data_IF_433669551399
#
_entry.id   IF_433669551399
#
_cell.length_a   1.000
_cell.length_b   1.000
_cell.length_c   1.000
_cell.angle_alpha   90.00
_cell.angle_beta   90.00
_cell.angle_gamma   90.00
#
_symmetry.space_group_name_H-M   'P 1'
#
loop_
_entity.id
_entity.type
_entity.pdbx_description
1 polymer ?
#
# COMPACT_ATOMS: atom_id res chain seq x y z
N UNK A 1 14.29 -19.57 -0.91
CA UNK A 1 13.09 -18.85 -1.00
C UNK A 1 12.51 -19.81 0.60
N UNK A 2 12.77 -18.77 1.18
CA UNK A 2 12.52 -19.15 2.94
C UNK A 2 10.98 -18.62 2.88
N UNK A 3 10.50 -19.76 3.84
CA UNK A 3 9.00 -19.80 4.18
C UNK A 3 7.91 -18.41 4.84
N UNK A 4 8.68 -17.44 5.25
CA UNK A 4 8.84 -16.29 5.48
C UNK A 4 7.90 -15.48 5.03
N UNK A 5 7.30 -15.00 4.17
CA UNK A 5 7.21 -14.29 3.37
C UNK A 5 5.25 -14.03 2.56
N UNK A 6 4.87 -15.51 2.56
CA UNK A 6 3.53 -15.07 1.97
C UNK A 6 2.28 -14.74 2.99
N UNK A 7 2.72 -15.78 4.16
CA UNK A 7 1.34 -14.98 5.28
C UNK A 7 1.93 -13.76 5.87
N UNK A 8 2.86 -13.11 6.17
CA UNK A 8 3.18 -11.87 6.00
C UNK A 8 2.61 -10.94 5.26
N UNK A 9 2.25 -10.91 4.04
CA UNK A 9 2.33 -10.10 2.42
C UNK A 9 0.45 -10.69 2.34
N UNK A 10 0.31 -11.50 2.93
CA UNK A 10 -1.54 -11.87 3.20
C UNK A 10 -1.64 -11.32 4.01
N UNK A 11 -1.21 -10.91 5.21
CA UNK A 11 -1.82 -10.25 6.69
C UNK A 11 -1.53 -8.98 5.62
N UNK A 12 -0.45 -8.32 5.35
CA UNK A 12 -0.63 -6.89 4.67
C UNK A 12 -1.81 -6.41 3.96
N UNK A 13 -2.13 -7.33 2.95
CA UNK A 13 -3.16 -7.29 1.97
C UNK A 13 -4.64 -7.28 2.76
N UNK A 14 -4.58 -7.98 3.72
CA UNK A 14 -5.98 -7.98 4.29
C UNK A 14 -6.01 -6.46 5.32
N UNK A 15 -5.18 -5.94 6.15
CA UNK A 15 -4.88 -4.79 6.39
C UNK A 15 -5.06 -3.58 5.71
N UNK A 16 -4.86 -3.57 4.28
CA UNK A 16 -4.53 -2.80 3.60
C UNK A 16 -6.04 -2.90 2.42
N UNK A 17 -6.99 -3.74 2.56
CA UNK A 17 -7.98 -3.76 2.16
C UNK A 17 -8.91 -3.83 3.13
N UNK A 18 -8.94 -3.93 4.29
CA UNK A 18 -9.68 -3.69 5.63
C UNK A 18 -9.60 -1.46 5.90
N UNK A 19 -8.57 -1.02 5.42
CA UNK A 19 -8.80 0.52 5.44
C UNK A 19 -9.04 1.36 4.45
N UNK A 20 -8.74 0.18 2.68
CA UNK A 20 -9.54 0.38 2.09
C UNK A 20 -11.06 0.89 2.21
N UNK A 21 -12.30 -0.96 2.80
CA UNK A 21 -13.43 -1.11 2.64
C UNK A 21 -13.69 0.23 3.81
N UNK A 22 -12.96 0.87 4.73
CA UNK A 22 -13.40 1.40 5.77
C UNK A 22 -13.40 3.31 5.08
N UNK A 23 -12.71 3.41 4.32
CA UNK A 23 -12.78 4.71 3.66
C UNK A 23 -13.90 4.53 2.69
N UNK A 24 -14.03 3.70 1.71
CA UNK A 24 -15.26 3.55 1.10
C UNK A 24 -16.43 3.59 1.51
N UNK A 25 -16.64 2.89 2.17
CA UNK A 25 -18.39 2.65 3.63
C UNK A 25 -17.92 3.86 4.59
N UNK A 26 -17.10 4.76 4.40
CA UNK A 26 -17.39 6.10 5.76
C UNK A 26 -17.99 6.49 5.29
N UNK A 27 -18.73 7.36 4.24
CA UNK A 27 -19.97 7.87 4.21
C UNK A 27 -21.14 7.51 4.61
N UNK A 28 -21.67 5.98 4.03
CA UNK A 28 -22.77 5.47 4.42
C UNK A 28 -22.58 4.90 5.95
N UNK A 29 -22.09 4.78 7.03
CA UNK A 29 -21.05 4.77 7.95
C UNK A 29 -21.73 6.03 8.84
N UNK A 30 -21.23 7.24 8.27
CA UNK A 30 -21.51 8.42 8.97
C UNK A 30 -23.14 8.34 8.68
N UNK A 31 -23.63 8.13 7.81
CA UNK A 31 -25.15 8.51 7.32
C UNK A 31 -25.81 7.45 8.47
N UNK A 32 -25.61 6.65 8.34
CA UNK A 32 -25.92 5.51 9.56
C UNK A 32 -26.21 5.84 11.08
N UNK A 33 -25.36 6.52 11.19
CA UNK A 33 -24.39 6.67 12.81
C UNK A 33 -25.39 7.73 12.85
N UNK A 34 -25.40 8.63 12.54
CA UNK A 34 -26.40 10.03 12.56
C UNK A 34 -28.02 9.96 12.42
N UNK A 35 -28.20 8.98 11.74
CA UNK A 35 -30.10 7.82 11.77
C UNK A 35 -29.96 7.39 13.27
N UNK A 36 -29.00 6.97 13.71
CA UNK A 36 -29.19 6.54 15.11
C UNK A 36 -28.71 6.96 15.77
N UNK A 37 -28.75 8.07 15.87
CA UNK A 37 -27.51 9.05 17.32
C UNK A 37 -28.91 10.29 17.43
N UNK A 38 -29.26 10.28 15.74
CA UNK A 38 -29.63 11.31 15.59
C UNK A 38 -29.34 12.88 16.58
N UNK A 39 -29.90 13.42 17.41
CA UNK A 39 -29.39 14.87 17.99
C UNK A 39 -28.40 14.87 18.65
N UNK A 40 -27.52 12.99 19.16
CA UNK A 40 -26.75 13.34 19.84
C UNK A 40 -25.55 13.34 19.01
N UNK A 41 -25.65 13.12 17.72
CA UNK A 41 -24.75 12.90 16.53
C UNK A 41 -23.33 13.42 16.45
N UNK A 42 -22.59 13.70 17.03
CA UNK A 42 -21.02 14.45 16.88
C UNK A 42 -20.23 14.40 15.16
N UNK A 43 -21.08 15.05 14.40
CA UNK A 43 -20.51 15.36 13.08
C UNK A 43 -19.22 15.63 12.92
N UNK A 44 -18.55 16.33 13.92
CA UNK A 44 -17.26 16.82 13.84
C UNK A 44 -16.30 15.85 14.31
N UNK A 45 -16.67 15.43 14.99
CA UNK A 45 -15.60 13.93 15.72
C UNK A 45 -15.68 12.86 14.55
N UNK A 46 -16.90 12.75 13.75
CA UNK A 46 -16.87 12.04 12.74
C UNK A 46 -16.26 11.93 11.68
N UNK A 47 -16.31 13.56 10.95
CA UNK A 47 -15.16 13.89 10.13
C UNK A 47 -14.25 13.98 10.73
N UNK A 48 -13.30 14.13 11.21
CA UNK A 48 -12.29 13.71 11.72
C UNK A 48 -11.64 12.44 12.02
N UNK A 49 -12.82 11.54 12.63
CA UNK A 49 -12.36 10.05 12.03
C UNK A 49 -12.30 9.40 10.65
N UNK A 50 -13.37 10.36 10.24
CA UNK A 50 -12.97 9.99 8.46
C UNK A 50 -11.45 10.11 8.33
N UNK A 51 -10.58 11.44 8.24
CA UNK A 51 -10.12 11.65 7.61
C UNK A 51 -8.67 11.12 8.30
N UNK A 52 -8.90 10.81 9.52
CA UNK A 52 -7.75 9.30 10.58
C UNK A 52 -8.02 8.09 9.88
N UNK A 53 -9.29 7.86 9.16
CA UNK A 53 -9.09 6.35 8.09
C UNK A 53 -8.75 7.07 6.63
N UNK A 54 -8.72 8.18 6.33
CA UNK A 54 -7.63 8.25 5.00
C UNK A 54 -6.53 8.45 5.24
N UNK A 55 -5.70 8.72 6.49
CA UNK A 55 -4.29 9.19 6.69
C UNK A 55 -3.49 7.51 6.81
N UNK A 56 -4.42 6.96 7.53
CA UNK A 56 -4.77 5.56 7.70
C UNK A 56 -4.13 4.46 6.46
N UNK A 57 -4.68 5.12 5.47
CA UNK A 57 -4.86 4.16 4.36
C UNK A 57 -3.40 4.69 3.12
N UNK A 58 -3.30 5.97 2.71
CA UNK A 58 -2.60 6.46 2.77
C UNK A 58 -0.77 5.71 3.59
N UNK A 59 -0.93 5.52 4.75
CA UNK A 59 0.16 4.93 5.79
C UNK A 59 0.53 3.70 5.16
N UNK A 60 -0.40 3.14 5.04
CA UNK A 60 -0.29 1.20 4.67
C UNK A 60 0.18 1.08 3.24
N UNK A 61 -0.52 2.20 2.17
CA UNK A 61 -0.14 2.11 1.01
C UNK A 61 1.52 2.48 0.93
N UNK A 62 1.54 3.41 1.65
CA UNK A 62 3.52 4.01 2.12
C UNK A 62 4.40 2.61 1.84
N UNK A 63 4.00 1.93 3.15
CA UNK A 63 4.19 0.64 3.99
C UNK A 63 4.45 -0.39 2.64
N UNK A 64 3.57 -0.84 1.43
CA UNK A 64 3.75 -1.48 0.54
C UNK A 64 4.54 -1.25 -0.60
N UNK A 65 4.44 0.32 -0.69
CA UNK A 65 5.40 0.31 -2.20
C UNK A 65 6.97 0.56 -1.63
N UNK A 66 7.21 1.06 -0.32
CA UNK A 66 8.38 0.91 0.18
C UNK A 66 9.19 -1.14 0.23
N UNK A 67 8.20 -1.57 0.72
CA UNK A 67 8.51 -3.25 0.79
C UNK A 67 8.71 -3.69 -0.83
N UNK A 68 7.66 -2.98 -1.76
CA UNK A 68 7.78 -3.88 -2.86
C UNK A 68 9.48 -3.18 -3.93
N UNK A 69 9.64 -0.92 -3.52
CA UNK A 69 10.82 -1.05 -3.52
C UNK A 69 12.22 -2.10 -3.02
N UNK A 70 11.98 -2.10 -1.88
CA UNK A 70 13.19 -3.19 -1.15
C UNK A 70 13.27 -4.65 -2.33
N UNK A 71 12.54 -4.93 -2.20
CA UNK A 71 12.24 -6.36 -3.10
C UNK A 71 13.07 -5.86 -4.34
N UNK A 72 12.47 -4.58 -5.30
CA UNK A 72 13.11 -4.19 -6.53
C UNK A 72 14.38 -4.26 -6.60
N UNK A 73 14.72 -3.69 -5.18
CA UNK A 73 16.13 -3.44 -5.15
C UNK A 73 17.56 -4.58 -5.18
N UNK A 74 16.63 -5.23 -3.75
CA UNK A 74 17.12 -7.08 -4.08
C UNK A 74 17.33 -7.56 -5.88
N UNK A 75 16.35 -7.78 -6.04
CA UNK A 75 16.28 -8.18 -7.30
C UNK A 75 16.86 -7.95 -8.46
N UNK A 76 17.44 -6.59 -8.63
CA UNK A 76 18.49 -5.88 -9.18
C UNK A 76 19.92 -6.17 -8.97
N UNK A 77 19.91 -6.40 -7.68
CA UNK A 77 21.08 -6.61 -7.14
C UNK A 77 21.68 -7.91 -7.37
N UNK A 78 20.75 -8.68 -7.12
CA UNK A 78 20.63 -10.30 -7.70
C UNK A 78 21.38 -10.48 -9.44
N UNK A 79 20.17 -9.55 -10.50
CA UNK A 79 20.40 -9.64 -11.64
C UNK A 79 22.01 -9.45 -12.16
N UNK A 80 22.26 -8.07 -11.41
CA UNK A 80 23.46 -7.88 -11.65
C UNK A 80 24.77 -8.55 -11.40
N UNK A 81 24.56 -9.52 -10.48
CA UNK A 81 25.37 -10.84 -10.52
C UNK A 81 25.07 -11.70 -10.90
N UNK A 82 24.33 -12.09 -11.86
CA UNK A 82 24.07 -13.60 -12.56
C UNK A 82 24.23 -13.29 -14.33
N UNK A 83 23.94 -12.14 -14.30
CA UNK A 83 23.56 -11.41 -15.37
C UNK A 83 24.55 -10.79 -16.17
N UNK A 84 25.09 -10.99 -17.48
CA UNK A 84 26.14 -11.04 -18.65
C UNK A 84 26.08 -9.19 -18.80
N UNK A 85 27.01 -8.18 -18.74
CA UNK A 85 26.95 -6.83 -18.36
C UNK A 85 26.17 -6.01 -19.64
N UNK A 86 25.53 -6.70 -20.34
CA UNK A 86 25.06 -5.99 -21.32
C UNK A 86 22.95 -6.46 -21.11
N UNK A 87 22.30 -7.55 -21.01
CA UNK A 87 21.28 -8.02 -20.55
C UNK A 87 20.94 -8.05 -19.01
N UNK A 88 21.72 -7.25 -18.27
CA UNK A 88 21.50 -7.01 -16.90
C UNK A 88 21.43 -6.03 -16.73
N UNK A 89 21.61 -4.45 -17.89
CA UNK A 89 21.06 -3.76 -17.88
C UNK A 89 19.38 -3.76 -18.12
N UNK A 90 19.12 -3.82 -19.46
CA UNK A 90 18.05 -4.08 -19.70
C UNK A 90 16.65 -4.60 -18.73
N UNK A 91 17.64 -5.69 -17.92
CA UNK A 91 15.92 -6.36 -17.25
C UNK A 91 16.51 -5.21 -16.32
N UNK A 92 17.25 -4.37 -15.22
CA UNK A 92 16.83 -3.50 -14.79
C UNK A 92 16.35 -2.56 -14.85
N UNK A 93 16.36 -2.59 -16.21
CA UNK A 93 15.56 -0.82 -16.89
C UNK A 93 13.84 -1.54 -16.76
N UNK A 94 13.80 -2.69 -17.37
CA UNK A 94 12.37 -2.83 -17.48
C UNK A 94 11.70 -3.60 -16.07
N UNK A 95 12.63 -4.10 -15.14
CA UNK A 95 11.67 -3.56 -13.87
C UNK A 95 11.62 -2.97 -12.97
N UNK A 96 12.36 -1.59 -13.39
CA UNK A 96 12.21 -0.19 -12.48
C UNK A 96 10.95 0.43 -13.41
N UNK A 97 10.66 -0.28 -14.64
CA UNK A 97 9.98 0.34 -15.13
C UNK A 97 8.04 -0.41 -14.67
N UNK A 98 8.30 -1.50 -14.50
CA UNK A 98 7.07 -2.30 -14.05
C UNK A 98 6.82 -1.68 -12.26
N UNK A 99 7.48 -1.82 -11.80
CA UNK A 99 7.48 -1.03 -10.33
C UNK A 99 7.25 0.49 -10.40
N UNK A 100 7.44 1.23 -11.27
CA UNK A 100 7.00 2.42 -11.12
C UNK A 100 7.98 3.48 -10.78
N UNK A 101 9.33 3.21 -10.80
CA UNK A 101 10.50 3.91 -10.50
C UNK A 101 10.51 4.66 -11.76
N UNK A 102 11.12 5.69 -11.33
CA UNK A 102 11.79 6.85 -12.66
C UNK A 102 12.90 6.51 -12.72
N UNK A 103 13.36 6.31 -13.88
CA UNK A 103 14.21 5.89 -14.96
C UNK A 103 15.31 7.06 -14.57
N UNK A 104 16.37 6.73 -13.96
CA UNK A 104 17.59 8.09 -13.79
C UNK A 104 18.37 7.05 -14.71
N UNK A 105 18.79 8.10 -16.14
CA UNK A 105 19.77 7.95 -16.82
C UNK A 105 20.85 8.42 -16.03
#
# INVERSE_FOLDING_TARGET
MTMLDIDTLEKDNKILRAAMLKKRYANVIMKSQKQVLGKAFDEKNMKKKAALWEKQLQEEKGKLREKDREAAQITIASIKRTVNFGDGLEAERDLMSIIGAPNRL
#
